data_IF_433415008261
#
_entry.id   IF_433415008261
#
_cell.length_a   1.000
_cell.length_b   1.000
_cell.length_c   1.000
_cell.angle_alpha   90.00
_cell.angle_beta   90.00
_cell.angle_gamma   90.00
#
_symmetry.space_group_name_H-M   'P 1'
#
loop_
_entity.id
_entity.type
_entity.pdbx_description
1 polymer ?
2 polymer ?
3 non-polymer ?
4 non-polymer ?
5 non-polymer ?
6 water ?
#
# COMPACT_ATOMS: atom_id res chain seq x y z
N UNK A 1 27.98 2.99 -27.09
CA UNK A 1 26.76 2.60 -26.44
C UNK A 1 27.03 1.81 -25.17
N UNK A 2 26.40 2.19 -24.06
CA UNK A 2 26.59 1.60 -22.72
C UNK A 2 26.15 2.60 -21.66
N UNK A 3 24.88 2.58 -21.28
CA UNK A 3 24.38 3.49 -20.23
C UNK A 3 25.28 3.43 -19.00
N UNK A 4 25.64 4.58 -18.46
CA UNK A 4 26.43 4.59 -17.23
C UNK A 4 25.64 4.00 -16.06
N UNK A 5 26.28 3.09 -15.32
CA UNK A 5 25.61 2.40 -14.24
C UNK A 5 26.15 2.80 -12.88
N UNK A 6 25.31 2.63 -11.86
CA UNK A 6 25.72 2.87 -10.49
C UNK A 6 25.51 1.60 -9.69
N UNK A 7 26.28 1.46 -8.62
CA UNK A 7 26.12 0.32 -7.72
C UNK A 7 24.94 0.54 -6.78
N UNK A 8 24.18 -0.51 -6.55
CA UNK A 8 23.03 -0.40 -5.65
C UNK A 8 22.98 -1.61 -4.74
N UNK A 9 23.00 -1.36 -3.44
CA UNK A 9 22.90 -2.43 -2.46
C UNK A 9 21.44 -2.76 -2.21
N UNK A 10 21.04 -3.98 -2.56
CA UNK A 10 19.65 -4.40 -2.44
C UNK A 10 19.33 -4.81 -0.99
N UNK A 11 18.05 -5.04 -0.72
CA UNK A 11 17.59 -5.49 0.60
C UNK A 11 18.26 -6.75 1.13
N UNK A 12 18.70 -7.64 0.24
CA UNK A 12 19.34 -8.87 0.66
C UNK A 12 20.85 -8.71 0.89
N UNK A 13 21.33 -7.47 0.80
CA UNK A 13 22.75 -7.18 0.99
C UNK A 13 23.59 -7.28 -0.27
N UNK A 14 23.03 -7.87 -1.33
CA UNK A 14 23.75 -7.99 -2.59
C UNK A 14 23.80 -6.64 -3.33
N UNK A 15 24.92 -6.35 -3.97
CA UNK A 15 25.04 -5.14 -4.76
C UNK A 15 24.81 -5.50 -6.23
N UNK A 16 24.11 -4.63 -6.95
CA UNK A 16 23.81 -4.85 -8.35
C UNK A 16 24.09 -3.56 -9.14
N UNK A 17 24.39 -3.72 -10.41
CA UNK A 17 24.66 -2.56 -11.24
C UNK A 17 23.39 -2.15 -11.97
N UNK A 18 22.89 -0.95 -11.69
CA UNK A 18 21.67 -0.46 -12.32
C UNK A 18 21.98 0.84 -13.05
N UNK A 19 21.10 1.26 -13.99
CA UNK A 19 21.40 2.51 -14.68
C UNK A 19 21.35 3.70 -13.72
N UNK A 20 22.30 4.63 -13.86
CA UNK A 20 22.24 5.90 -13.16
C UNK A 20 20.91 6.60 -13.45
N UNK A 21 20.49 6.53 -14.71
CA UNK A 21 19.26 7.18 -15.14
C UNK A 21 18.38 6.21 -15.96
N UNK A 22 17.62 5.35 -15.28
CA UNK A 22 16.84 4.34 -16.01
C UNK A 22 15.78 4.95 -16.93
N UNK A 23 15.74 4.48 -18.17
CA UNK A 23 14.85 5.06 -19.19
C UNK A 23 13.60 4.21 -19.42
N UNK A 24 13.63 2.93 -19.07
CA UNK A 24 12.56 2.00 -19.44
C UNK A 24 12.31 1.01 -18.32
N UNK A 25 11.44 1.35 -17.39
CA UNK A 25 11.25 0.51 -16.22
C UNK A 25 10.07 -0.43 -16.37
N UNK A 26 10.30 -1.71 -16.10
CA UNK A 26 9.22 -2.68 -16.02
C UNK A 26 8.86 -2.88 -14.56
N UNK A 27 7.66 -2.46 -14.17
CA UNK A 27 7.27 -2.52 -12.75
C UNK A 27 6.37 -3.73 -12.50
N UNK A 28 7.01 -4.86 -12.18
CA UNK A 28 6.26 -6.12 -12.01
C UNK A 28 5.52 -6.13 -10.66
N UNK A 29 6.16 -5.54 -9.66
CA UNK A 29 5.60 -5.50 -8.32
C UNK A 29 4.81 -4.21 -8.18
N UNK A 30 3.47 -4.31 -8.08
CA UNK A 30 2.73 -3.06 -8.29
C UNK A 30 2.76 -2.08 -7.12
N UNK A 31 3.26 -2.50 -5.96
CA UNK A 31 3.44 -1.57 -4.84
C UNK A 31 4.22 -0.33 -5.27
N UNK A 32 5.20 -0.54 -6.16
CA UNK A 32 6.15 0.51 -6.56
C UNK A 32 5.76 1.34 -7.77
N UNK A 33 4.58 1.08 -8.34
CA UNK A 33 4.21 1.76 -9.60
C UNK A 33 3.93 3.25 -9.41
N UNK A 34 3.06 3.59 -8.46
CA UNK A 34 2.65 4.98 -8.29
C UNK A 34 3.81 5.88 -7.86
N UNK A 35 4.67 5.34 -7.00
CA UNK A 35 5.84 6.08 -6.51
C UNK A 35 6.86 6.40 -7.58
N UNK A 36 7.07 5.45 -8.48
CA UNK A 36 7.96 5.69 -9.61
C UNK A 36 7.32 6.59 -10.64
N UNK A 37 6.00 6.45 -10.83
CA UNK A 37 5.27 7.40 -11.70
C UNK A 37 5.35 8.84 -11.16
N UNK A 38 5.17 8.97 -9.85
CA UNK A 38 5.22 10.31 -9.20
C UNK A 38 6.54 11.02 -9.46
N UNK A 39 7.61 10.22 -9.54
CA UNK A 39 8.96 10.75 -9.80
C UNK A 39 9.32 10.91 -11.30
N UNK A 40 8.33 10.75 -12.18
CA UNK A 40 8.54 11.02 -13.61
C UNK A 40 9.29 9.92 -14.34
N UNK A 41 9.37 8.74 -13.73
CA UNK A 41 10.09 7.63 -14.32
C UNK A 41 9.31 7.11 -15.52
N UNK A 42 10.02 6.67 -16.57
CA UNK A 42 9.35 6.12 -17.74
C UNK A 42 9.14 4.61 -17.54
N UNK A 43 7.88 4.24 -17.35
CA UNK A 43 7.50 2.87 -17.07
C UNK A 43 6.92 2.25 -18.35
N UNK A 44 7.54 1.17 -18.83
CA UNK A 44 7.20 0.61 -20.14
C UNK A 44 6.35 -0.68 -20.00
N UNK A 45 6.22 -1.13 -18.76
CA UNK A 45 5.34 -2.26 -18.42
C UNK A 45 4.97 -2.17 -16.96
N UNK A 46 3.71 -2.48 -16.65
CA UNK A 46 3.25 -2.40 -15.26
C UNK A 46 2.25 -3.53 -14.97
N UNK A 47 2.29 -4.03 -13.75
CA UNK A 47 1.42 -5.11 -13.34
C UNK A 47 -0.02 -4.69 -13.52
N UNK A 48 -0.80 -5.53 -14.18
CA UNK A 48 -2.21 -5.22 -14.48
C UNK A 48 -3.06 -4.90 -13.24
N UNK A 49 -2.59 -5.30 -12.07
CA UNK A 49 -3.32 -4.98 -10.84
C UNK A 49 -3.59 -3.49 -10.65
N UNK A 50 -2.75 -2.60 -11.20
CA UNK A 50 -3.06 -1.18 -11.05
C UNK A 50 -4.45 -0.77 -11.54
N UNK A 51 -4.99 -1.56 -12.47
CA UNK A 51 -6.30 -1.27 -13.05
C UNK A 51 -7.48 -1.47 -12.07
N UNK A 52 -7.18 -1.97 -10.88
CA UNK A 52 -8.21 -2.16 -9.84
C UNK A 52 -8.36 -0.87 -9.00
N UNK A 53 -7.46 0.07 -9.21
CA UNK A 53 -7.44 1.33 -8.43
C UNK A 53 -8.18 2.45 -9.14
N UNK A 54 -9.08 3.15 -8.43
CA UNK A 54 -9.71 4.38 -8.96
C UNK A 54 -8.70 5.50 -9.22
N UNK A 55 -7.53 5.37 -8.60
CA UNK A 55 -6.48 6.40 -8.69
C UNK A 55 -5.44 6.07 -9.76
N UNK A 56 -4.96 4.83 -9.78
CA UNK A 56 -3.81 4.46 -10.63
C UNK A 56 -4.16 4.04 -12.08
N UNK A 57 -5.40 3.60 -12.29
CA UNK A 57 -5.76 3.08 -13.62
C UNK A 57 -5.53 4.17 -14.69
N UNK A 58 -6.03 5.38 -14.43
CA UNK A 58 -5.91 6.48 -15.38
C UNK A 58 -4.44 6.87 -15.62
N UNK A 59 -3.63 6.71 -14.58
CA UNK A 59 -2.21 7.03 -14.61
C UNK A 59 -1.34 6.09 -15.46
N UNK A 60 -1.86 4.90 -15.74
CA UNK A 60 -1.15 3.93 -16.60
C UNK A 60 -1.86 3.58 -17.90
N UNK A 61 -2.68 4.49 -18.42
CA UNK A 61 -3.26 4.26 -19.74
C UNK A 61 -2.16 4.25 -20.81
N UNK A 62 -2.19 3.27 -21.69
CA UNK A 62 -1.20 3.21 -22.77
C UNK A 62 0.06 2.49 -22.34
N UNK A 63 0.09 2.03 -21.10
CA UNK A 63 1.23 1.26 -20.64
C UNK A 63 0.89 -0.24 -20.71
N UNK A 64 1.73 -1.03 -21.37
CA UNK A 64 1.57 -2.49 -21.38
C UNK A 64 1.31 -3.09 -20.00
N UNK A 65 0.23 -3.86 -19.89
CA UNK A 65 -0.12 -4.52 -18.64
C UNK A 65 0.42 -5.96 -18.63
N UNK A 66 0.94 -6.39 -17.48
CA UNK A 66 1.46 -7.75 -17.36
C UNK A 66 0.91 -8.41 -16.11
N UNK A 67 0.78 -9.73 -16.15
CA UNK A 67 0.36 -10.47 -14.98
C UNK A 67 1.61 -11.14 -14.40
N UNK A 68 1.46 -11.80 -13.27
CA UNK A 68 2.60 -12.50 -12.67
C UNK A 68 3.13 -13.58 -13.59
N UNK A 69 4.46 -13.70 -13.68
CA UNK A 69 5.07 -14.73 -14.50
C UNK A 69 5.27 -14.43 -15.99
N UNK A 70 4.81 -13.28 -16.50
CA UNK A 70 4.93 -13.02 -17.93
C UNK A 70 6.27 -12.41 -18.32
N UNK A 71 7.31 -13.22 -18.28
CA UNK A 71 8.65 -12.78 -18.60
C UNK A 71 8.76 -12.37 -20.05
N UNK A 72 8.06 -13.09 -20.94
CA UNK A 72 8.12 -12.80 -22.37
C UNK A 72 7.59 -11.39 -22.68
N UNK A 73 6.45 -11.03 -22.10
CA UNK A 73 5.90 -9.68 -22.28
C UNK A 73 6.81 -8.62 -21.75
N UNK A 74 7.42 -8.87 -20.58
CA UNK A 74 8.37 -7.92 -20.01
C UNK A 74 9.59 -7.77 -20.94
N UNK A 75 10.13 -8.90 -21.40
CA UNK A 75 11.28 -8.88 -22.30
C UNK A 75 11.03 -8.04 -23.56
N UNK A 76 9.85 -8.26 -24.16
CA UNK A 76 9.43 -7.52 -25.34
C UNK A 76 9.44 -5.98 -25.20
N UNK A 77 9.30 -5.47 -23.98
CA UNK A 77 9.34 -4.02 -23.81
C UNK A 77 10.77 -3.49 -23.66
N UNK A 78 11.75 -4.38 -23.84
CA UNK A 78 13.18 -4.06 -23.70
C UNK A 78 13.52 -3.13 -22.50
N UNK A 79 13.21 -3.57 -21.27
CA UNK A 79 13.40 -2.68 -20.12
C UNK A 79 14.87 -2.62 -19.72
N UNK A 80 15.28 -1.53 -19.06
CA UNK A 80 16.66 -1.41 -18.59
C UNK A 80 16.70 -1.58 -17.07
N UNK A 81 15.53 -1.81 -16.47
CA UNK A 81 15.43 -1.99 -15.04
C UNK A 81 14.12 -2.70 -14.79
N UNK A 82 14.13 -3.71 -13.93
CA UNK A 82 12.91 -4.46 -13.62
C UNK A 82 12.74 -4.46 -12.08
N UNK A 83 11.52 -4.18 -11.61
CA UNK A 83 11.21 -4.17 -10.18
C UNK A 83 10.25 -5.31 -9.77
N UNK A 84 10.70 -6.15 -8.82
CA UNK A 84 9.91 -7.30 -8.37
C UNK A 84 9.94 -7.38 -6.85
N UNK A 85 8.99 -8.10 -6.26
CA UNK A 85 9.09 -8.43 -4.83
C UNK A 85 10.11 -9.56 -4.54
N UNK A 86 10.63 -9.59 -3.30
CA UNK A 86 11.43 -10.76 -2.85
C UNK A 86 10.71 -12.12 -2.93
N UNK A 87 9.39 -12.12 -3.02
CA UNK A 87 8.62 -13.36 -3.04
C UNK A 87 8.34 -13.85 -4.47
N UNK A 88 8.77 -13.08 -5.48
CA UNK A 88 8.56 -13.40 -6.90
C UNK A 88 9.32 -14.67 -7.31
N UNK A 89 8.60 -15.63 -7.86
CA UNK A 89 9.20 -16.94 -8.20
C UNK A 89 9.97 -16.91 -9.53
N UNK A 90 9.85 -15.81 -10.27
CA UNK A 90 10.52 -15.73 -11.57
C UNK A 90 11.74 -14.81 -11.56
N UNK A 91 12.30 -14.55 -10.38
CA UNK A 91 13.44 -13.65 -10.28
C UNK A 91 14.64 -14.01 -11.18
N UNK A 92 15.05 -15.27 -11.20
CA UNK A 92 16.17 -15.62 -12.08
C UNK A 92 15.87 -15.29 -13.54
N UNK A 93 14.63 -15.54 -13.96
CA UNK A 93 14.26 -15.26 -15.35
C UNK A 93 14.33 -13.78 -15.66
N UNK A 94 13.76 -12.95 -14.79
CA UNK A 94 13.91 -11.50 -14.92
C UNK A 94 15.37 -11.07 -15.01
N UNK A 95 16.24 -11.66 -14.17
CA UNK A 95 17.65 -11.28 -14.16
C UNK A 95 18.38 -11.43 -15.51
N UNK A 96 17.94 -12.40 -16.31
CA UNK A 96 18.53 -12.62 -17.63
C UNK A 96 18.05 -11.56 -18.63
N UNK A 97 16.97 -10.88 -18.31
CA UNK A 97 16.46 -9.79 -19.13
C UNK A 97 17.05 -8.39 -18.88
N UNK A 98 17.13 -7.94 -17.62
CA UNK A 98 17.65 -6.61 -17.29
C UNK A 98 18.03 -6.62 -15.81
N UNK A 99 18.87 -5.65 -15.36
CA UNK A 99 19.11 -5.57 -13.90
C UNK A 99 17.77 -5.59 -13.15
N UNK A 100 17.64 -6.47 -12.16
CA UNK A 100 16.36 -6.66 -11.48
C UNK A 100 16.50 -6.28 -10.02
N UNK A 101 15.77 -5.25 -9.62
CA UNK A 101 15.77 -4.82 -8.23
C UNK A 101 14.72 -5.62 -7.47
N UNK A 102 15.19 -6.37 -6.48
CA UNK A 102 14.36 -7.28 -5.69
C UNK A 102 14.07 -6.59 -4.35
N UNK A 103 12.83 -6.19 -4.14
CA UNK A 103 12.45 -5.44 -2.95
C UNK A 103 11.75 -6.38 -2.00
N UNK A 104 12.23 -6.40 -0.77
CA UNK A 104 11.59 -7.11 0.32
C UNK A 104 10.55 -6.17 0.93
N UNK A 105 9.26 -6.44 0.67
CA UNK A 105 8.20 -5.44 0.92
C UNK A 105 8.25 -4.92 2.36
N UNK A 106 8.44 -5.85 3.26
CA UNK A 106 8.34 -5.54 4.67
C UNK A 106 9.59 -4.86 5.23
N UNK A 107 10.58 -4.62 4.37
CA UNK A 107 11.79 -3.93 4.84
C UNK A 107 11.66 -2.40 4.86
N UNK A 108 10.60 -1.85 4.26
CA UNK A 108 10.49 -0.40 4.14
C UNK A 108 9.11 0.05 4.56
N UNK A 109 9.05 0.93 5.54
CA UNK A 109 7.81 1.63 5.87
C UNK A 109 7.50 2.61 4.71
N UNK A 110 6.28 3.14 4.66
CA UNK A 110 5.81 3.74 3.41
C UNK A 110 6.58 4.99 2.96
N UNK A 111 7.05 5.81 3.89
CA UNK A 111 7.83 6.98 3.49
C UNK A 111 9.25 6.59 3.03
N UNK A 112 9.86 5.64 3.74
CA UNK A 112 11.18 5.09 3.38
C UNK A 112 11.10 4.37 2.06
N UNK A 113 9.93 3.80 1.77
CA UNK A 113 9.75 3.13 0.49
C UNK A 113 9.89 4.16 -0.63
N UNK A 114 9.24 5.31 -0.47
CA UNK A 114 9.31 6.31 -1.53
C UNK A 114 10.74 6.90 -1.60
N UNK A 115 11.39 7.08 -0.45
CA UNK A 115 12.80 7.48 -0.43
C UNK A 115 13.65 6.44 -1.18
N UNK A 116 13.38 5.15 -0.95
CA UNK A 116 14.10 4.09 -1.67
C UNK A 116 13.96 4.18 -3.20
N UNK A 117 12.75 4.43 -3.67
CA UNK A 117 12.48 4.65 -5.10
C UNK A 117 13.18 5.91 -5.63
N UNK A 118 13.23 6.95 -4.82
CA UNK A 118 14.06 8.10 -5.13
C UNK A 118 15.53 7.77 -5.33
N UNK A 119 16.07 6.87 -4.51
CA UNK A 119 17.47 6.50 -4.69
C UNK A 119 17.68 5.73 -5.98
N UNK A 120 16.76 4.82 -6.27
CA UNK A 120 16.87 4.01 -7.48
C UNK A 120 17.00 4.88 -8.74
N UNK A 121 16.11 5.86 -8.89
CA UNK A 121 16.10 6.72 -10.08
C UNK A 121 16.81 8.08 -9.94
N UNK A 122 17.55 8.27 -8.85
CA UNK A 122 18.31 9.50 -8.62
C UNK A 122 17.53 10.80 -8.45
N UNK A 123 16.39 10.72 -7.76
CA UNK A 123 15.55 11.89 -7.51
C UNK A 123 15.16 12.05 -6.03
N UNK A 124 16.15 11.88 -5.16
CA UNK A 124 15.91 12.00 -3.73
C UNK A 124 15.42 13.36 -3.29
N UNK A 125 15.81 14.41 -4.00
CA UNK A 125 15.40 15.78 -3.68
C UNK A 125 13.90 15.97 -3.87
N UNK A 126 13.37 15.30 -4.88
CA UNK A 126 11.95 15.37 -5.19
C UNK A 126 11.13 14.64 -4.12
N UNK A 127 11.69 13.54 -3.61
CA UNK A 127 11.06 12.80 -2.53
C UNK A 127 10.99 13.64 -1.26
N UNK A 128 12.11 14.27 -0.93
CA UNK A 128 12.22 15.10 0.26
C UNK A 128 11.13 16.16 0.27
N UNK A 129 11.05 16.91 -0.83
CA UNK A 129 10.06 17.96 -0.96
C UNK A 129 8.66 17.40 -0.77
N UNK A 130 8.33 16.34 -1.52
CA UNK A 130 7.03 15.70 -1.40
C UNK A 130 6.74 15.27 0.04
N UNK A 131 7.71 14.62 0.67
CA UNK A 131 7.52 14.09 2.01
C UNK A 131 7.21 15.17 3.04
N UNK A 132 7.89 16.31 2.92
CA UNK A 132 7.70 17.40 3.87
C UNK A 132 6.27 17.92 3.77
N UNK A 133 5.79 18.09 2.54
CA UNK A 133 4.42 18.50 2.28
C UNK A 133 3.42 17.49 2.86
N UNK A 134 3.67 16.21 2.58
CA UNK A 134 2.79 15.15 3.06
C UNK A 134 2.65 15.19 4.59
N UNK A 135 3.78 15.27 5.28
CA UNK A 135 3.76 15.23 6.72
C UNK A 135 3.07 16.45 7.34
N UNK A 136 3.35 17.63 6.82
CA UNK A 136 2.76 18.86 7.37
C UNK A 136 1.25 18.79 7.19
N UNK A 137 0.81 18.42 6.00
CA UNK A 137 -0.61 18.36 5.69
C UNK A 137 -1.37 17.33 6.56
N UNK A 138 -0.84 16.10 6.62
CA UNK A 138 -1.53 15.04 7.37
C UNK A 138 -1.45 15.25 8.88
N UNK A 139 -0.42 15.96 9.34
CA UNK A 139 -0.37 16.41 10.74
C UNK A 139 -1.56 17.32 11.11
N UNK A 140 -1.90 18.26 10.24
CA UNK A 140 -3.05 19.14 10.52
C UNK A 140 -4.34 18.36 10.36
N UNK A 141 -4.40 17.48 9.35
CA UNK A 141 -5.57 16.66 9.14
C UNK A 141 -5.84 15.80 10.37
N UNK A 142 -4.79 15.17 10.88
CA UNK A 142 -4.94 14.22 11.98
C UNK A 142 -5.41 14.97 13.24
N UNK A 143 -4.90 16.16 13.44
CA UNK A 143 -5.30 16.95 14.60
C UNK A 143 -6.79 17.29 14.52
N UNK A 144 -7.25 17.60 13.32
CA UNK A 144 -8.67 17.89 13.09
C UNK A 144 -9.53 16.65 13.27
N UNK A 145 -9.03 15.50 12.83
CA UNK A 145 -9.83 14.27 12.94
C UNK A 145 -9.95 13.89 14.40
N UNK A 146 -8.86 14.04 15.14
CA UNK A 146 -8.84 13.71 16.56
C UNK A 146 -9.81 14.56 17.36
N UNK A 147 -9.96 15.82 16.98
CA UNK A 147 -10.89 16.68 17.71
C UNK A 147 -12.32 16.24 17.42
N UNK A 148 -12.53 15.68 16.24
CA UNK A 148 -13.86 15.22 15.83
C UNK A 148 -14.24 13.88 16.47
N UNK A 149 -13.31 12.92 16.49
CA UNK A 149 -13.60 11.59 17.02
C UNK A 149 -13.20 11.39 18.49
N UNK A 150 -12.36 12.28 19.01
CA UNK A 150 -11.90 12.14 20.38
C UNK A 150 -10.48 11.61 20.39
N UNK A 151 -9.62 12.24 21.18
CA UNK A 151 -8.19 11.90 21.21
C UNK A 151 -7.89 10.42 21.53
N UNK A 152 -8.68 9.79 22.40
CA UNK A 152 -8.45 8.38 22.75
C UNK A 152 -9.26 7.32 21.94
N UNK A 153 -9.94 7.73 20.87
CA UNK A 153 -10.76 6.80 20.10
C UNK A 153 -9.87 5.79 19.38
N UNK A 154 -10.21 4.51 19.47
CA UNK A 154 -9.49 3.49 18.70
C UNK A 154 -10.20 3.26 17.38
N UNK A 155 -9.42 2.81 16.40
CA UNK A 155 -9.90 2.57 15.06
C UNK A 155 -9.41 1.18 14.60
N UNK A 156 -10.35 0.30 14.28
CA UNK A 156 -10.01 -1.03 13.74
C UNK A 156 -9.99 -1.01 12.20
N UNK A 157 -9.27 -1.96 11.60
CA UNK A 157 -9.23 -2.05 10.15
C UNK A 157 -9.50 -3.51 9.76
N UNK A 158 -10.54 -3.74 8.97
CA UNK A 158 -10.96 -5.10 8.61
C UNK A 158 -11.08 -5.23 7.10
N UNK A 159 -10.79 -6.44 6.61
CA UNK A 159 -10.70 -6.65 5.19
C UNK A 159 -11.08 -8.11 4.95
N UNK A 160 -11.63 -8.42 3.78
CA UNK A 160 -11.79 -9.81 3.45
C UNK A 160 -10.64 -10.20 2.52
N UNK A 161 -9.85 -11.16 2.95
CA UNK A 161 -8.72 -11.63 2.17
C UNK A 161 -8.89 -13.12 1.95
N UNK A 162 -9.01 -13.52 0.68
CA UNK A 162 -9.17 -14.94 0.35
C UNK A 162 -10.31 -15.58 1.15
N UNK A 163 -11.45 -14.88 1.19
CA UNK A 163 -12.65 -15.36 1.85
C UNK A 163 -12.54 -15.48 3.37
N UNK A 164 -11.53 -14.80 3.94
CA UNK A 164 -11.32 -14.81 5.39
C UNK A 164 -11.28 -13.39 5.91
N UNK A 165 -11.60 -13.19 7.19
CA UNK A 165 -11.49 -11.88 7.79
C UNK A 165 -10.02 -11.59 8.10
N UNK A 166 -9.47 -10.48 7.59
CA UNK A 166 -8.11 -10.03 7.97
C UNK A 166 -8.07 -8.68 8.64
N UNK A 167 -7.01 -8.45 9.42
CA UNK A 167 -6.73 -7.10 9.91
C UNK A 167 -5.26 -6.83 9.63
N UNK A 168 -4.84 -5.58 9.82
CA UNK A 168 -3.52 -5.10 9.42
C UNK A 168 -2.91 -4.19 10.46
N UNK A 169 -1.57 -4.16 10.45
CA UNK A 169 -0.83 -3.20 11.22
C UNK A 169 -0.82 -1.91 10.45
N UNK A 170 0.22 -1.10 10.66
CA UNK A 170 0.21 0.26 10.14
C UNK A 170 0.84 0.40 8.74
N UNK A 171 1.27 -0.70 8.12
CA UNK A 171 2.00 -0.55 6.86
C UNK A 171 1.79 -1.74 5.93
N UNK A 172 0.56 -2.23 5.85
CA UNK A 172 0.27 -3.32 4.92
C UNK A 172 -0.92 -2.91 4.05
N UNK A 173 -0.98 -1.63 3.71
CA UNK A 173 -2.05 -1.08 2.89
C UNK A 173 -3.42 -1.05 3.58
N UNK A 174 -4.48 -0.99 2.77
CA UNK A 174 -5.88 -0.96 3.22
C UNK A 174 -6.16 0.33 4.00
N UNK A 175 -5.28 1.32 3.84
CA UNK A 175 -5.46 2.64 4.43
C UNK A 175 -4.69 2.76 5.73
N UNK A 176 -3.99 1.70 6.14
CA UNK A 176 -3.37 1.69 7.45
C UNK A 176 -2.29 2.77 7.60
N UNK A 177 -1.53 3.00 6.53
CA UNK A 177 -0.46 4.00 6.58
C UNK A 177 -1.03 5.42 6.91
N UNK A 178 -2.22 5.73 6.39
CA UNK A 178 -2.79 7.07 6.60
C UNK A 178 -3.50 7.08 7.96
N UNK A 179 -4.27 6.04 8.26
CA UNK A 179 -4.95 5.97 9.57
C UNK A 179 -4.00 6.06 10.77
N UNK A 180 -2.95 5.25 10.72
CA UNK A 180 -2.14 4.96 11.91
C UNK A 180 -0.80 5.67 11.96
N UNK A 181 -0.29 6.08 10.81
CA UNK A 181 0.97 6.81 10.78
C UNK A 181 0.74 8.29 10.46
N UNK A 182 0.23 8.58 9.27
CA UNK A 182 0.06 9.97 8.85
C UNK A 182 -0.89 10.73 9.78
N UNK A 183 -2.09 10.17 10.01
CA UNK A 183 -3.05 10.76 10.94
C UNK A 183 -2.71 10.55 12.45
N UNK A 184 -1.94 9.51 12.76
CA UNK A 184 -1.62 9.21 14.14
C UNK A 184 -2.82 8.76 14.97
N UNK A 185 -3.82 8.15 14.35
CA UNK A 185 -4.98 7.68 15.11
C UNK A 185 -4.59 6.43 15.90
N UNK A 186 -5.23 6.19 17.04
CA UNK A 186 -4.92 5.01 17.86
C UNK A 186 -5.43 3.68 17.27
N UNK A 187 -4.53 2.74 17.00
CA UNK A 187 -4.94 1.41 16.56
C UNK A 187 -5.59 0.60 17.69
N UNK A 188 -6.63 -0.17 17.38
CA UNK A 188 -7.28 -0.98 18.40
C UNK A 188 -6.22 -1.92 19.01
N UNK A 189 -6.17 -1.99 20.35
CA UNK A 189 -5.00 -2.65 20.96
C UNK A 189 -4.82 -4.14 20.63
N UNK A 190 -5.90 -4.90 20.47
CA UNK A 190 -5.69 -6.32 20.20
C UNK A 190 -5.29 -6.47 18.74
N UNK A 191 -5.79 -5.58 17.89
CA UNK A 191 -5.33 -5.57 16.50
C UNK A 191 -3.82 -5.31 16.40
N UNK A 192 -3.36 -4.35 17.17
CA UNK A 192 -1.93 -4.04 17.21
C UNK A 192 -1.08 -5.22 17.69
N UNK A 193 -1.52 -5.86 18.76
CA UNK A 193 -0.77 -7.00 19.33
C UNK A 193 -0.70 -8.15 18.31
N UNK A 194 -1.83 -8.43 17.66
CA UNK A 194 -1.89 -9.59 16.76
C UNK A 194 -1.02 -9.38 15.53
N UNK A 195 -1.05 -8.16 14.97
CA UNK A 195 -0.34 -7.80 13.74
C UNK A 195 1.08 -7.27 13.99
N UNK A 196 1.49 -7.16 15.26
CA UNK A 196 2.80 -6.59 15.60
C UNK A 196 4.02 -7.23 14.91
N UNK A 197 4.07 -8.55 14.82
CA UNK A 197 5.26 -9.17 14.21
C UNK A 197 5.21 -9.22 12.68
N UNK A 198 4.07 -9.62 12.15
CA UNK A 198 3.94 -9.88 10.71
C UNK A 198 3.54 -8.65 9.92
N UNK A 199 2.76 -7.79 10.57
CA UNK A 199 2.21 -6.59 9.94
C UNK A 199 0.79 -6.82 9.42
N UNK A 200 0.26 -8.03 9.57
CA UNK A 200 -1.05 -8.40 9.01
C UNK A 200 -1.52 -9.67 9.71
N UNK A 201 -2.82 -9.96 9.74
CA UNK A 201 -3.22 -11.22 10.39
C UNK A 201 -4.60 -11.64 10.05
N UNK A 202 -4.81 -12.96 9.97
CA UNK A 202 -6.15 -13.50 9.88
C UNK A 202 -6.80 -13.47 11.26
N UNK A 203 -8.06 -13.05 11.29
CA UNK A 203 -8.82 -12.96 12.52
C UNK A 203 -9.93 -14.00 12.52
N UNK A 204 -10.00 -14.78 13.60
CA UNK A 204 -11.09 -15.72 13.76
C UNK A 204 -12.37 -14.91 13.90
N UNK A 205 -13.25 -15.04 12.90
CA UNK A 205 -14.41 -14.17 12.74
C UNK A 205 -15.38 -14.18 13.93
N UNK A 206 -15.37 -15.26 14.71
CA UNK A 206 -16.21 -15.31 15.91
C UNK A 206 -15.58 -14.54 17.08
N UNK A 207 -14.35 -14.08 16.88
CA UNK A 207 -13.63 -13.30 17.86
C UNK A 207 -13.54 -11.83 17.45
N UNK A 208 -14.36 -11.40 16.51
CA UNK A 208 -14.21 -10.06 15.94
C UNK A 208 -14.42 -8.95 17.00
N UNK A 209 -15.32 -9.19 17.95
CA UNK A 209 -15.59 -8.20 18.99
C UNK A 209 -14.33 -7.87 19.78
N UNK A 210 -13.41 -8.84 19.85
CA UNK A 210 -12.15 -8.69 20.57
C UNK A 210 -11.26 -7.61 19.96
N UNK A 211 -11.44 -7.40 18.65
CA UNK A 211 -10.59 -6.58 17.79
C UNK A 211 -11.30 -5.32 17.27
N UNK A 212 -12.53 -5.11 17.73
CA UNK A 212 -13.36 -4.00 17.26
C UNK A 212 -13.24 -2.74 18.13
N UNK A 213 -12.86 -1.60 17.54
CA UNK A 213 -12.61 -0.41 18.33
C UNK A 213 -13.78 0.55 18.30
N UNK A 214 -13.50 1.82 18.59
CA UNK A 214 -14.56 2.84 18.65
C UNK A 214 -15.10 3.14 17.25
N UNK A 215 -14.24 2.99 16.26
CA UNK A 215 -14.59 3.23 14.86
C UNK A 215 -14.01 2.05 14.12
N UNK A 216 -14.66 1.65 13.03
CA UNK A 216 -14.19 0.55 12.22
C UNK A 216 -14.14 0.96 10.74
N UNK A 217 -12.97 0.77 10.12
CA UNK A 217 -12.82 1.02 8.68
C UNK A 217 -12.84 -0.38 8.05
N UNK A 218 -13.70 -0.59 7.06
CA UNK A 218 -13.85 -1.89 6.44
C UNK A 218 -13.74 -1.69 4.94
N UNK A 219 -12.98 -2.54 4.26
CA UNK A 219 -12.69 -2.31 2.84
C UNK A 219 -13.81 -2.82 1.93
N UNK A 220 -15.07 -2.71 2.39
CA UNK A 220 -16.20 -3.38 1.75
C UNK A 220 -16.98 -2.47 0.82
N UNK A 221 -16.49 -1.25 0.58
CA UNK A 221 -17.26 -0.30 -0.22
C UNK A 221 -17.51 -0.83 -1.63
N UNK A 222 -18.75 -0.75 -2.10
CA UNK A 222 -19.08 -1.16 -3.45
C UNK A 222 -19.15 -2.68 -3.63
N UNK A 223 -19.15 -3.41 -2.52
CA UNK A 223 -19.24 -4.87 -2.55
C UNK A 223 -20.51 -5.38 -1.89
N UNK A 224 -20.91 -6.61 -2.21
CA UNK A 224 -21.97 -7.20 -1.40
C UNK A 224 -21.47 -7.40 0.03
N UNK A 225 -22.39 -7.30 0.97
CA UNK A 225 -22.07 -7.44 2.39
C UNK A 225 -21.24 -8.71 2.63
N UNK A 226 -19.98 -8.55 3.09
CA UNK A 226 -19.10 -9.70 3.37
C UNK A 226 -19.64 -10.57 4.52
N UNK A 227 -19.24 -11.84 4.56
CA UNK A 227 -19.58 -12.71 5.68
C UNK A 227 -19.41 -12.02 7.03
N UNK A 228 -18.29 -11.34 7.23
CA UNK A 228 -17.97 -10.74 8.55
C UNK A 228 -18.82 -9.51 8.92
N UNK A 229 -19.49 -8.90 7.95
CA UNK A 229 -20.40 -7.80 8.27
C UNK A 229 -21.87 -8.28 8.38
N UNK A 230 -22.09 -9.58 8.21
CA UNK A 230 -23.45 -10.07 8.11
C UNK A 230 -23.91 -10.81 9.38
N UNK A 231 -23.00 -10.99 10.34
CA UNK A 231 -23.31 -11.75 11.54
C UNK A 231 -24.10 -10.91 12.55
N UNK A 232 -24.68 -11.59 13.54
CA UNK A 232 -25.31 -10.89 14.64
C UNK A 232 -24.22 -10.27 15.51
N UNK A 233 -23.03 -10.87 15.48
CA UNK A 233 -21.89 -10.31 16.19
C UNK A 233 -21.53 -8.92 15.66
N UNK A 234 -21.51 -8.79 14.34
CA UNK A 234 -21.21 -7.51 13.71
C UNK A 234 -22.30 -6.52 14.06
N UNK A 235 -23.55 -6.95 13.99
CA UNK A 235 -24.67 -6.04 14.24
C UNK A 235 -24.64 -5.47 15.66
N UNK A 236 -24.01 -6.19 16.59
CA UNK A 236 -24.02 -5.78 17.99
C UNK A 236 -22.72 -5.14 18.48
N UNK A 237 -21.74 -4.99 17.58
CA UNK A 237 -20.54 -4.22 17.90
C UNK A 237 -20.98 -2.81 18.23
N UNK A 238 -20.36 -2.23 19.26
CA UNK A 238 -20.67 -0.87 19.68
C UNK A 238 -20.44 0.09 18.51
N UNK A 239 -19.36 -0.10 17.76
CA UNK A 239 -19.11 0.78 16.62
C UNK A 239 -20.26 0.73 15.61
N UNK A 240 -20.79 -0.47 15.37
CA UNK A 240 -21.91 -0.63 14.44
C UNK A 240 -23.14 0.05 15.00
N UNK A 241 -23.49 -0.27 16.26
CA UNK A 241 -24.64 0.36 16.91
C UNK A 241 -24.56 1.90 16.93
N UNK A 242 -23.34 2.43 17.02
CA UNK A 242 -23.13 3.87 17.09
C UNK A 242 -23.06 4.60 15.73
N UNK A 243 -23.04 3.84 14.63
CA UNK A 243 -22.93 4.44 13.30
C UNK A 243 -21.50 4.86 12.98
N UNK A 244 -20.55 4.13 13.53
CA UNK A 244 -19.14 4.47 13.43
C UNK A 244 -18.41 3.60 12.45
N UNK A 245 -19.10 3.14 11.42
CA UNK A 245 -18.46 2.31 10.40
C UNK A 245 -18.06 3.20 9.22
N UNK A 246 -16.82 3.06 8.76
CA UNK A 246 -16.35 3.75 7.55
C UNK A 246 -16.04 2.66 6.52
N UNK A 247 -16.57 2.78 5.30
CA UNK A 247 -16.27 1.81 4.24
C UNK A 247 -15.41 2.43 3.16
N UNK A 248 -14.44 1.67 2.67
CA UNK A 248 -13.49 2.15 1.68
C UNK A 248 -13.30 1.17 0.55
N UNK A 249 -12.75 1.66 -0.55
CA UNK A 249 -12.64 0.87 -1.78
C UNK A 249 -11.35 0.05 -1.75
N UNK A 250 -11.50 -1.27 -1.67
CA UNK A 250 -10.38 -2.19 -1.48
C UNK A 250 -9.37 -2.11 -2.63
N UNK A 251 -9.83 -2.08 -3.87
CA UNK A 251 -8.91 -2.03 -5.00
C UNK A 251 -7.99 -0.80 -4.98
N UNK A 252 -8.53 0.32 -4.51
CA UNK A 252 -7.78 1.55 -4.47
C UNK A 252 -6.89 1.61 -3.23
N UNK A 253 -7.44 1.20 -2.09
CA UNK A 253 -6.77 1.35 -0.83
C UNK A 253 -5.67 0.31 -0.61
N UNK A 254 -5.54 -0.66 -1.51
CA UNK A 254 -4.51 -1.67 -1.33
C UNK A 254 -3.12 -1.01 -1.32
N UNK A 255 -2.97 0.06 -2.11
CA UNK A 255 -1.67 0.72 -2.34
C UNK A 255 -1.27 1.75 -1.28
N UNK A 256 -0.01 2.20 -1.34
CA UNK A 256 0.52 3.21 -0.39
C UNK A 256 1.51 4.18 -1.03
N UNK A 257 1.42 4.33 -2.35
CA UNK A 257 2.21 5.28 -3.13
C UNK A 257 1.63 6.72 -2.98
N UNK A 258 2.41 7.75 -3.34
CA UNK A 258 1.94 9.16 -3.16
C UNK A 258 0.55 9.52 -3.73
N UNK A 259 0.19 9.02 -4.91
CA UNK A 259 -1.13 9.33 -5.46
C UNK A 259 -2.23 8.70 -4.63
N UNK A 260 -2.07 7.42 -4.35
CA UNK A 260 -3.05 6.73 -3.55
C UNK A 260 -3.16 7.39 -2.17
N UNK A 261 -2.01 7.76 -1.58
CA UNK A 261 -1.98 8.40 -0.26
C UNK A 261 -2.79 9.69 -0.21
N UNK A 262 -2.60 10.56 -1.22
CA UNK A 262 -3.40 11.79 -1.29
C UNK A 262 -4.90 11.47 -1.37
N UNK A 263 -5.28 10.46 -2.15
CA UNK A 263 -6.69 10.07 -2.22
C UNK A 263 -7.26 9.55 -0.90
N UNK A 264 -6.56 8.60 -0.28
CA UNK A 264 -7.03 8.05 0.97
C UNK A 264 -7.04 9.14 2.06
N UNK A 265 -6.06 10.04 2.05
CA UNK A 265 -6.03 11.18 3.00
C UNK A 265 -7.39 11.93 3.01
N UNK A 266 -7.83 12.35 1.82
CA UNK A 266 -9.06 13.10 1.66
C UNK A 266 -10.26 12.25 2.00
N UNK A 267 -10.32 11.07 1.40
CA UNK A 267 -11.46 10.17 1.57
C UNK A 267 -11.68 9.78 3.04
N UNK A 268 -10.63 9.35 3.74
CA UNK A 268 -10.78 8.98 5.16
C UNK A 268 -11.12 10.15 6.04
N UNK A 269 -10.47 11.28 5.80
CA UNK A 269 -10.76 12.49 6.61
C UNK A 269 -12.27 12.84 6.51
N UNK A 270 -12.78 12.87 5.28
CA UNK A 270 -14.19 13.09 5.02
C UNK A 270 -15.08 12.07 5.70
N UNK A 271 -14.81 10.79 5.51
CA UNK A 271 -15.63 9.72 6.10
C UNK A 271 -15.55 9.65 7.62
N UNK A 272 -14.35 9.84 8.17
CA UNK A 272 -14.18 9.81 9.63
C UNK A 272 -14.95 10.97 10.30
N UNK A 273 -14.80 12.17 9.78
CA UNK A 273 -15.54 13.33 10.29
C UNK A 273 -17.06 13.14 10.20
N UNK A 274 -17.55 12.58 9.08
CA UNK A 274 -18.96 12.24 8.98
C UNK A 274 -19.41 11.15 9.96
N UNK A 275 -18.56 10.14 10.17
CA UNK A 275 -18.96 9.03 11.03
C UNK A 275 -19.01 9.47 12.49
N UNK A 276 -18.36 10.58 12.80
CA UNK A 276 -18.25 11.11 14.16
C UNK A 276 -19.39 12.07 14.50
N UNK A 277 -20.37 12.22 13.62
CA UNK A 277 -21.43 13.20 13.85
C UNK A 277 -22.56 12.68 14.74
N UNK B 1 4.53 -11.22 1.63
CA UNK B 1 5.36 -11.69 2.73
C UNK B 1 5.12 -13.20 2.87
N UNK B 2 5.76 -14.13 3.71
CA UNK B 2 5.30 -15.51 3.71
C UNK B 2 3.93 -15.74 4.32
N UNK B 3 3.17 -16.45 3.47
CA UNK B 3 1.78 -16.87 3.60
C UNK B 3 0.85 -15.99 2.79
N UNK B 4 1.65 -14.91 2.06
CA UNK B 4 0.69 -14.19 1.25
C UNK B 4 1.40 -13.73 0.02
N UNK B 5 1.15 -12.54 -0.77
CA UNK B 5 1.89 -12.23 -1.98
C UNK B 5 3.17 -11.53 -1.58
N UNK B 6 3.14 -10.56 -0.49
CA UNK B 6 4.29 -9.71 -0.30
C UNK B 6 5.15 -10.18 0.84
X LIG C 1 -5.98 -0.84 -19.95
X LIG C 1 -4.95 -1.21 -19.10
X LIG C 1 -6.82 0.33 -19.60
X LIG C 1 -6.20 1.41 -19.01
X LIG D 1 0.48 -1.00 0.13
X LIG D 1 0.65 -0.85 1.46
X LIG D 1 1.36 -1.97 -0.61
X LIG D 1 1.25 -2.12 -1.97
X LIG E 1 5.97 -15.51 -20.32
X LIG E 1 7.06 -16.26 -19.92
X LIG E 1 5.11 -16.14 -21.37
X LIG E 1 4.08 -15.42 -21.95
X LIG F 1 19.78 -8.66 -9.36
X LIG F 1 18.67 -9.39 -9.02
X LIG F 1 20.43 -8.97 -10.67
X LIG F 1 20.02 -8.25 -11.76
X LIG G 1 -7.90 -6.12 -0.58
X LIG G 1 -8.20 -5.23 0.44
X LIG G 1 -7.93 -7.60 -0.30
X LIG G 1 -7.20 -8.07 0.78
X LIG H 1 -1.02 -12.83 -17.75
X LIG H 1 -1.98 -12.17 -17.00
X LIG H 1 0.35 -12.23 -17.94
X LIG H 1 0.62 -11.16 -18.79
X LIG I 1 6.80 -2.88 6.83
X LIG I 1 7.06 -2.19 7.98
X LIG I 1 5.44 -3.48 6.73
X LIG I 1 4.68 -3.49 7.88
X LIG J 1 1.35 -9.26 -6.60
X LIG J 1 1.65 -8.46 -7.67
X LIG J 1 0.51 -8.63 -5.55
X LIG J 1 -0.84 -8.85 -5.66
X LIG K 1 4.36 -14.82 7.92
X LIG K 1 4.99 -14.16 6.87
X LIG K 1 3.67 -13.93 8.88
X LIG K 1 2.63 -14.48 9.58
X LIG L 1 16.28 -3.10 -3.20
X LIG L 1 16.35 -4.38 -2.67
X LIG L 1 15.55 -2.02 -2.46
X LIG L 1 16.23 -1.49 -1.38
X LIG M 1 6.09 4.64 -2.50
X LIG N 1 -0.84 -8.89 0.15
#
# INVERSE_FOLDING_TARGET
MKAETKSYKMDDGKTVDIPKDPKRIAVVAPTYAGGLKKLGANIVAVNQQVDQSKVLKDKFKGVTKIGDGDVEKVAKEKPDLIIVYSTDKDIKKYQKVAPTVVVDYNKHKYLEQQEMLGKIVGKEDKVKAWKKDWEETTAKDGKEIKKAIGQDATVSLFDEFDKKLYTYGDNWGRGGEVLYQAFGLKMQPEQQKLTAKAGWAEVKQEEIEKYAGDYIVSTSEGKPTPGYESTNMWKNLKATKEGHIVKVDAGTYWYNDPYTLDFMRKDLKEKLIKAAK
GGGXXX
EDO C1 O1 C2 O2
EDO C1 O1 C2 O2
EDO C1 O1 C2 O2
EDO C1 O1 C2 O2
EDO C1 O1 C2 O2
EDO C1 O1 C2 O2
EDO C1 O1 C2 O2
EDO C1 O1 C2 O2
EDO C1 O1 C2 O2
EDO C1 O1 C2 O2
CL CL
FE FE
#
